data_IF_206995709370
#
_entry.id   IF_206995709370
#
_cell.length_a   1.000
_cell.length_b   1.000
_cell.length_c   1.000
_cell.angle_alpha   90.00
_cell.angle_beta   90.00
_cell.angle_gamma   90.00
#
_symmetry.space_group_name_H-M   'P 1'
#
loop_
_entity.id
_entity.type
_entity.pdbx_description
1 polymer ?
#
# COMPACT_ATOMS: atom_id res chain seq x y z
N UNK A 1 -14.16 -3.25 10.53
CA UNK A 1 -13.74 -3.38 9.09
C UNK A 1 -12.88 -2.22 8.83
N UNK A 2 -11.49 -1.65 8.68
CA UNK A 2 -11.01 -0.46 8.43
C UNK A 2 -11.48 0.06 6.94
N UNK A 3 -11.33 1.01 7.66
CA UNK A 3 -12.00 2.16 6.17
C UNK A 3 -10.96 2.15 4.92
N UNK A 4 -11.48 2.12 3.86
CA UNK A 4 -11.14 2.47 2.56
C UNK A 4 -9.66 3.06 1.84
N UNK A 5 -8.72 2.76 1.82
CA UNK A 5 -6.90 2.91 1.65
C UNK A 5 -7.33 4.75 1.11
N UNK A 6 -7.83 4.79 -0.27
CA UNK A 6 -8.20 6.33 -0.85
C UNK A 6 -8.64 7.05 0.28
N UNK A 7 -9.75 6.58 1.00
CA UNK A 7 -10.62 7.94 1.99
C UNK A 7 -9.69 8.63 2.97
N UNK A 8 -9.18 7.06 3.70
CA UNK A 8 -7.96 7.07 4.99
C UNK A 8 -6.92 7.69 4.98
N UNK A 9 -6.52 7.32 3.70
CA UNK A 9 -4.73 8.14 3.00
C UNK A 9 -4.56 8.70 1.79
N UNK A 10 -5.77 9.76 1.44
CA UNK A 10 -5.88 10.63 0.41
C UNK A 10 -4.38 11.40 -0.41
N UNK A 11 -3.68 11.56 0.33
CA UNK A 11 -2.23 12.02 0.39
C UNK A 11 -1.50 11.11 0.20
N UNK A 12 -1.14 9.93 0.42
CA UNK A 12 -0.84 8.21 0.04
C UNK A 12 -1.37 7.84 -1.43
N UNK A 13 -2.90 7.35 -1.55
CA UNK A 13 -3.60 6.58 -2.29
C UNK A 13 -4.04 7.38 -3.50
N UNK A 14 -4.22 7.28 -5.33
CA UNK A 14 -4.80 7.71 -6.13
C UNK A 14 -5.27 6.69 -6.88
N UNK A 15 -6.89 6.83 -6.80
CA UNK A 15 -7.40 6.05 -7.80
C UNK A 15 -6.78 6.40 -9.39
N UNK A 16 -6.15 5.88 -9.92
CA UNK A 16 -6.00 5.36 -11.43
C UNK A 16 -6.86 5.32 -12.89
N UNK A 17 -7.27 4.12 -12.19
CA UNK A 17 -8.25 3.16 -13.01
C UNK A 17 -9.08 2.52 -12.33
N UNK A 18 -10.79 2.66 -12.36
CA UNK A 18 -11.48 1.89 -12.12
C UNK A 18 -12.63 1.17 -12.90
N UNK A 19 -13.00 -0.46 -12.79
CA UNK A 19 -14.16 -0.74 -13.46
C UNK A 19 -14.21 -2.04 -12.34
N UNK A 20 -15.21 -3.09 -13.36
CA UNK A 20 -15.88 -3.86 -12.83
C UNK A 20 -14.74 -5.33 -12.46
N UNK A 21 -13.75 -5.17 -12.71
CA UNK A 21 -12.57 -6.15 -12.68
C UNK A 21 -11.78 -5.92 -11.43
N UNK A 22 -11.16 -4.57 -11.76
CA UNK A 22 -9.90 -4.30 -10.49
C UNK A 22 -10.50 -3.04 -10.64
N UNK A 23 -9.04 -2.41 -9.36
CA UNK A 23 -8.90 -0.74 -9.15
C UNK A 23 -7.46 -0.95 -9.37
N UNK A 24 -7.28 0.31 -9.57
CA UNK A 24 -5.59 0.35 -9.71
C UNK A 24 -5.35 1.62 -9.48
N UNK A 25 -4.35 1.65 -7.74
CA UNK A 25 -3.80 2.86 -7.49
C UNK A 25 -2.15 3.69 -7.35
N UNK A 26 -2.56 4.36 -7.76
CA UNK A 26 -0.80 5.24 -7.80
C UNK A 26 -0.60 5.11 -5.97
N UNK A 27 0.49 5.02 -5.78
CA UNK A 27 0.54 4.74 -4.25
C UNK A 27 2.21 5.64 -4.05
N UNK A 28 2.22 6.53 -3.50
CA UNK A 28 3.12 7.86 -3.03
C UNK A 28 3.37 7.55 -1.60
N UNK A 29 4.69 7.32 -0.79
CA UNK A 29 4.63 8.28 -0.03
C UNK A 29 6.41 8.92 0.20
N UNK A 30 6.69 10.12 0.97
CA UNK A 30 7.70 10.45 1.10
C UNK A 30 8.80 9.44 2.25
N UNK A 31 9.91 9.60 2.48
CA UNK A 31 10.57 9.32 3.62
C UNK A 31 9.89 9.24 5.05
N UNK A 32 9.39 8.91 5.75
CA UNK A 32 8.66 8.74 6.92
C UNK A 32 7.40 8.89 6.74
N UNK A 33 6.98 9.34 5.64
CA UNK A 33 5.15 9.10 5.49
C UNK A 33 4.25 7.75 5.90
N UNK A 34 3.13 8.10 6.53
CA UNK A 34 2.32 7.49 7.37
C UNK A 34 1.35 6.75 6.35
N UNK A 35 0.47 5.96 6.77
CA UNK A 35 -0.82 5.73 6.37
C UNK A 35 -1.89 4.92 7.61
N UNK A 36 -3.10 5.68 8.15
CA UNK A 36 -3.81 5.01 9.14
C UNK A 36 -4.49 3.74 8.88
N UNK A 37 -4.94 2.96 9.85
CA UNK A 37 -5.45 1.57 9.62
C UNK A 37 -6.13 1.59 8.77
N UNK A 38 -6.49 1.13 7.48
CA UNK A 38 -6.62 1.18 6.26
C UNK A 38 -7.14 -0.71 5.47
N UNK A 39 -7.89 -1.12 4.72
CA UNK A 39 -8.15 -2.17 4.78
C UNK A 39 -7.93 -2.60 2.75
N UNK A 40 -7.19 -2.96 2.05
CA UNK A 40 -7.33 -3.72 1.17
C UNK A 40 -7.81 -4.93 0.36
N UNK A 41 -8.37 -5.39 -0.46
CA UNK A 41 -9.07 -6.35 -0.75
C UNK A 41 -7.64 -7.15 -1.62
N UNK A 42 -7.73 -8.31 -2.27
CA UNK A 42 -6.70 -9.28 -2.68
C UNK A 42 -6.25 -8.28 -3.79
N UNK A 43 -4.69 -8.04 -3.94
CA UNK A 43 -3.88 -7.23 -4.72
C UNK A 43 -2.89 -7.91 -5.35
N UNK A 44 -2.82 -7.58 -6.62
CA UNK A 44 -1.27 -7.37 -7.18
C UNK A 44 -0.43 -5.65 -6.59
N UNK A 45 0.43 -6.20 -6.07
CA UNK A 45 1.83 -4.67 -6.12
C UNK A 45 2.80 -5.42 -7.04
N UNK A 46 3.13 -3.35 -7.41
CA UNK A 46 4.62 -3.57 -8.60
C UNK A 46 5.09 -2.25 -8.13
N UNK A 47 6.28 -2.28 -7.56
CA UNK A 47 7.16 -1.60 -6.86
C UNK A 47 7.60 -0.74 -7.97
N UNK A 48 7.97 0.47 -8.47
CA UNK A 48 8.13 1.54 -9.18
C UNK A 48 9.73 2.24 -8.54
N UNK A 49 9.90 2.52 -7.15
CA UNK A 49 10.80 2.01 -6.56
C UNK A 49 11.30 1.15 -5.24
N UNK A 50 12.50 1.33 -5.13
CA UNK A 50 12.47 0.60 -3.67
C UNK A 50 11.41 0.82 -2.41
N UNK A 51 11.10 0.21 -1.76
CA UNK A 51 10.36 0.46 -1.01
C UNK A 51 11.03 -0.45 0.54
N UNK A 52 10.97 0.49 1.98
CA UNK A 52 11.17 0.15 3.29
C UNK A 52 9.85 -0.26 3.76
N UNK A 53 8.94 -0.88 4.48
CA UNK A 53 7.59 -0.24 5.20
C UNK A 53 7.72 -1.02 6.95
N UNK A 54 7.30 -0.84 7.28
CA UNK A 54 6.47 -1.01 8.86
C UNK A 54 5.08 -0.99 8.74
N UNK A 55 4.71 -2.49 8.55
CA UNK A 55 3.44 -2.68 8.14
C UNK A 55 2.90 -3.03 9.40
N UNK A 56 1.71 -2.14 10.28
CA UNK A 56 0.85 -2.97 11.79
C UNK A 56 -0.39 -3.13 11.12
N UNK A 57 -0.28 -4.49 11.73
CA UNK A 57 -1.63 -5.37 11.52
C UNK A 57 -2.83 -4.71 12.85
N UNK A 58 -3.96 -4.65 12.53
CA UNK A 58 -5.05 -5.21 13.38
C UNK A 58 -4.74 -5.30 15.45
N UNK A 59 -3.65 -6.71 15.33
CA UNK A 59 -3.12 -6.78 16.50
C UNK A 59 -2.04 -6.17 17.39
N UNK A 60 -1.92 -5.39 16.24
CA UNK A 60 -0.44 -4.42 16.96
C UNK A 60 0.99 -5.29 16.06
N UNK A 61 0.32 -6.30 15.83
CA UNK A 61 1.90 -6.52 15.35
C UNK A 61 2.71 -6.16 14.26
N UNK A 62 3.81 -5.56 14.36
CA UNK A 62 4.08 -5.24 13.17
C UNK A 62 5.40 -5.88 12.57
N UNK A 63 5.68 -5.89 10.90
CA UNK A 63 6.41 -6.57 10.17
C UNK A 63 7.14 -5.68 9.41
N UNK A 64 9.08 -5.78 9.26
CA UNK A 64 9.67 -4.74 8.29
C UNK A 64 9.11 -5.44 7.23
N UNK A 65 8.95 -4.74 5.86
CA UNK A 65 8.57 -5.18 4.17
C UNK A 65 9.23 -4.48 4.00
N UNK A 66 11.07 -5.56 3.18
CA UNK A 66 11.60 -4.54 2.10
C UNK A 66 11.30 -5.25 0.55
N UNK A 67 10.80 -4.45 -0.37
CA UNK A 67 10.47 -4.52 -1.78
C UNK A 67 11.47 -3.85 -2.68
N UNK A 68 12.30 -4.36 -3.92
CA UNK A 68 13.05 -3.79 -4.85
C UNK A 68 11.96 -3.09 -5.95
N UNK A 69 12.56 -2.47 -6.25
CA UNK A 69 12.19 -1.52 -7.41
C UNK A 69 12.41 -2.73 -9.06
N UNK A 70 11.02 -2.68 -9.61
CA UNK A 70 10.52 -3.71 -10.63
C UNK A 70 10.03 -5.00 -9.77
N UNK A 71 10.31 -5.29 -8.49
CA UNK A 71 9.40 -6.45 -7.91
C UNK A 71 8.01 -6.46 -8.08
N UNK A 72 7.35 -7.49 -8.30
CA UNK A 72 5.98 -7.85 -8.04
C UNK A 72 5.70 -8.60 -7.01
N UNK A 73 4.78 -8.66 -6.54
CA UNK A 73 3.84 -9.44 -4.89
C UNK A 73 2.51 -9.18 -5.10
N UNK A 74 1.90 -10.12 -4.42
CA UNK A 74 0.46 -11.21 -4.51
C UNK A 74 0.03 -10.67 -2.54
N UNK A 75 -0.95 -10.11 -2.58
CA UNK A 75 -1.27 -10.26 -1.11
C UNK A 75 -2.54 -10.59 -1.17
N UNK A 76 -3.35 -11.21 -0.04
CA UNK A 76 -4.76 -11.46 0.23
C UNK A 76 -5.03 -10.35 0.81
N UNK A 77 -6.41 -10.20 1.11
CA UNK A 77 -7.24 -9.02 1.68
C UNK A 77 -6.54 -8.61 2.87
N UNK A 78 -6.19 -7.41 3.39
CA UNK A 78 -5.33 -7.08 4.36
C UNK A 78 -5.89 -5.90 5.20
N UNK A 79 -5.69 -5.47 6.39
CA UNK A 79 -6.00 -4.85 6.98
C UNK A 79 -4.64 -4.39 7.14
N UNK A 80 -3.82 -3.01 7.12
CA UNK A 80 -2.79 -2.42 8.50
C UNK A 80 -2.50 -0.90 8.22
N UNK A 81 -2.29 -0.38 9.06
CA UNK A 81 -1.36 0.72 9.15
C UNK A 81 -0.15 0.12 8.33
N UNK A 82 0.45 1.72 7.82
CA UNK A 82 1.85 1.45 7.28
C UNK A 82 2.76 2.59 7.18
N UNK A 83 3.89 2.90 7.27
CA UNK A 83 4.75 3.71 7.48
C UNK A 83 6.16 3.15 6.81
N UNK A 84 6.46 4.37 5.75
CA UNK A 84 7.29 4.87 5.36
C UNK A 84 8.89 4.45 6.17
N UNK A 85 9.73 3.83 6.37
CA UNK A 85 11.15 3.64 6.82
C UNK A 85 12.31 3.97 5.81
N UNK A 86 12.22 3.88 4.59
CA UNK A 86 13.05 4.37 3.48
C UNK A 86 13.89 5.39 3.25
N UNK A 87 14.43 5.91 2.88
CA UNK A 87 15.59 7.23 3.23
C UNK A 87 14.98 7.82 1.73
N UNK A 88 14.21 6.95 0.44
CA UNK A 88 13.83 7.90 -0.93
C UNK A 88 12.23 8.26 -1.11
N UNK A 89 11.34 6.73 0.12
CA UNK A 89 10.33 7.25 0.00
C UNK A 89 9.67 5.88 -0.74
N UNK A 90 8.17 5.87 -1.08
CA UNK A 90 7.67 5.11 -1.55
C UNK A 90 7.04 5.19 -3.10
N UNK A 91 7.14 4.18 -4.41
CA UNK A 91 5.94 4.84 -5.36
C UNK A 91 5.65 3.48 -5.78
N UNK A 92 4.57 2.86 -5.92
CA UNK A 92 4.16 1.37 -6.72
C UNK A 92 2.44 1.68 -6.96
N UNK A 93 2.81 0.66 -7.74
CA UNK A 93 0.76 0.43 -8.41
C UNK A 93 0.24 -0.74 -7.61
N UNK A 94 -0.89 -0.41 -7.01
CA UNK A 94 -1.87 -1.78 -6.42
C UNK A 94 -2.61 -2.25 -7.74
N UNK A 95 -2.89 -3.21 -8.02
CA UNK A 95 -4.07 -3.39 -8.67
C UNK A 95 -4.69 -4.60 -7.76
N UNK A 96 -6.10 -3.57 -6.99
CA UNK A 96 -6.96 -4.35 -6.26
C UNK A 96 -7.75 -4.97 -7.61
N UNK A 97 -8.51 -6.04 -7.08
CA UNK A 97 -9.19 -7.30 -7.40
C UNK A 97 -10.71 -6.90 -6.65
N UNK A 98 -11.67 -7.33 -7.82
CA UNK A 98 -12.86 -6.89 -6.97
C UNK A 98 -14.15 -8.08 -7.50
#
# INVERSE_FOLDING_TARGET
>A
MAGDAVQVAPHVYKVVLENDHVRVLDTRAEPGGTSDMHGHPNMVGYAITDHTWDLTGPDGTTVLVAVKAGETFYLDAVEHAAKDVGTGGSHALLIELK
#
